data_IF_333771233207
#
_entry.id   IF_333771233207
#
_cell.length_a   1.000
_cell.length_b   1.000
_cell.length_c   1.000
_cell.angle_alpha   90.00
_cell.angle_beta   90.00
_cell.angle_gamma   90.00
#
_symmetry.space_group_name_H-M   'P 1'
#
loop_
_entity.id
_entity.type
_entity.pdbx_description
1 polymer ?
#
# COMPACT_ATOMS: atom_id res chain seq x y z
N UNK A 1 26.12 -1.79 1.46
CA UNK A 1 26.50 -2.85 0.97
C UNK A 1 25.54 -2.40 -0.10
N UNK A 2 26.07 -2.89 -1.88
CA UNK A 2 25.34 -2.69 -2.45
C UNK A 2 24.05 -3.38 -2.91
N UNK A 3 23.81 -4.19 -2.29
CA UNK A 3 22.30 -4.58 -2.07
C UNK A 3 21.35 -3.60 -2.00
N UNK A 4 21.77 -2.04 -1.41
CA UNK A 4 21.13 -1.55 -1.27
C UNK A 4 20.49 -0.47 -2.32
N UNK A 5 21.75 -0.61 -3.64
CA UNK A 5 21.57 -0.20 -4.79
C UNK A 5 20.95 -1.02 -5.63
N UNK A 6 21.29 -2.19 -6.04
CA UNK A 6 20.36 -3.08 -6.36
C UNK A 6 18.76 -3.14 -6.15
N UNK A 7 18.70 -3.06 -4.47
CA UNK A 7 17.27 -2.41 -4.29
C UNK A 7 16.94 -1.61 -4.87
N UNK A 8 16.07 -1.61 -6.40
CA UNK A 8 16.12 -0.79 -6.83
C UNK A 8 15.52 0.78 -6.36
N UNK A 9 15.66 1.76 -6.62
CA UNK A 9 15.23 3.04 -5.43
C UNK A 9 13.89 2.71 -5.10
N UNK A 10 13.52 2.64 -4.09
CA UNK A 10 11.70 2.08 -3.60
C UNK A 10 10.92 3.17 -4.12
N UNK A 11 10.65 3.17 -5.65
CA UNK A 11 9.59 4.12 -5.91
C UNK A 11 8.34 4.17 -5.24
N UNK A 12 7.86 5.71 -5.60
CA UNK A 12 6.59 5.37 -4.67
C UNK A 12 5.61 5.22 -4.68
N UNK A 13 5.73 4.36 -6.00
CA UNK A 13 4.49 4.16 -7.06
C UNK A 13 3.62 2.86 -6.90
N UNK A 14 2.42 2.95 -6.84
CA UNK A 14 1.75 1.46 -6.52
C UNK A 14 1.79 1.20 -8.14
N UNK A 15 2.41 -0.58 -7.99
CA UNK A 15 1.59 -1.13 -9.18
C UNK A 15 0.24 -1.90 -9.47
N UNK A 16 -0.26 -1.62 -8.11
CA UNK A 16 -1.60 -2.02 -7.89
C UNK A 16 -2.58 -0.91 -7.29
N UNK A 17 -3.63 -0.37 -7.89
CA UNK A 17 -4.57 0.36 -6.49
C UNK A 17 -6.05 -0.21 -6.26
N UNK A 18 -6.43 -1.05 -5.04
CA UNK A 18 -7.64 -0.76 -4.95
C UNK A 18 -8.16 -0.02 -4.12
N UNK A 19 -9.54 0.49 -4.79
CA UNK A 19 -10.65 1.55 -4.71
C UNK A 19 -11.87 0.83 -4.34
N UNK A 20 -12.53 1.30 -3.49
CA UNK A 20 -14.41 1.18 -3.80
C UNK A 20 -14.43 0.04 -2.76
N UNK A 21 -13.89 -0.35 -2.13
CA UNK A 21 -13.67 -1.81 -1.52
C UNK A 21 -13.73 -1.56 -0.20
N UNK A 22 -14.54 -2.97 0.16
CA UNK A 22 -14.44 -3.44 1.50
C UNK A 22 -13.41 -4.31 2.37
N UNK A 23 -12.33 -3.55 3.00
CA UNK A 23 -11.19 -4.09 3.33
C UNK A 23 -10.80 -4.61 4.98
N UNK A 24 -10.75 -5.47 5.01
CA UNK A 24 -10.79 -5.99 6.16
C UNK A 24 -8.98 -5.69 6.46
N UNK A 25 -8.75 -4.97 7.97
CA UNK A 25 -7.19 -4.93 8.41
C UNK A 25 -7.39 -5.72 9.59
N UNK A 26 -6.00 -6.44 10.37
CA UNK A 26 -6.30 -7.16 11.57
C UNK A 26 -5.65 -5.81 12.64
N UNK A 27 -5.63 -4.30 12.27
CA UNK A 27 -5.16 -3.64 12.97
C UNK A 27 -6.83 -3.09 13.65
N UNK A 28 -6.72 -3.25 14.71
CA UNK A 28 -7.97 -2.83 16.25
C UNK A 28 -8.34 -1.37 15.53
N UNK A 29 -7.14 -0.55 15.20
CA UNK A 29 -7.67 0.61 15.17
C UNK A 29 -8.23 0.95 14.01
N UNK A 30 -7.89 0.31 13.05
CA UNK A 30 -8.38 0.52 11.83
C UNK A 30 -8.71 -0.73 10.65
N UNK A 31 -9.81 -1.77 11.43
CA UNK A 31 -10.34 -2.90 11.31
C UNK A 31 -11.27 -2.76 9.86
N UNK A 32 -11.30 -1.76 8.80
CA UNK A 32 -12.38 -1.61 7.74
C UNK A 32 -11.04 -0.19 7.10
N UNK A 33 -11.17 -0.55 6.28
CA UNK A 33 -10.52 0.14 4.66
C UNK A 33 -11.04 0.01 3.56
N UNK A 34 -11.03 1.65 2.77
CA UNK A 34 -12.00 1.42 1.61
C UNK A 34 -10.74 1.79 0.19
N UNK A 35 -9.36 1.67 0.62
CA UNK A 35 -8.57 1.84 -0.46
C UNK A 35 -7.07 1.50 -0.05
N UNK A 36 -6.50 1.13 -1.04
CA UNK A 36 -5.05 0.00 -0.30
C UNK A 36 -4.41 0.60 -1.74
N UNK A 37 -2.54 1.22 -1.64
CA UNK A 37 -1.43 0.63 -2.28
C UNK A 37 -0.65 -0.56 -2.22
N UNK A 38 -0.77 -1.18 -3.24
CA UNK A 38 0.15 -2.69 -3.58
C UNK A 38 1.37 -1.81 -4.37
N UNK A 39 2.25 -2.67 -4.16
CA UNK A 39 3.34 -2.88 -5.01
C UNK A 39 4.32 -4.10 -4.78
N UNK A 40 4.37 -5.12 -5.95
CA UNK A 40 4.49 -6.46 -6.13
C UNK A 40 3.74 -7.08 -4.75
N UNK A 41 4.63 -7.51 -3.70
CA UNK A 41 4.31 -8.42 -2.95
C UNK A 41 3.88 -7.28 -1.59
N UNK A 42 4.36 -6.26 -1.21
CA UNK A 42 4.49 -5.00 -0.53
C UNK A 42 3.00 -4.37 -0.32
N UNK A 43 2.70 -3.65 0.87
CA UNK A 43 1.59 -2.69 0.99
C UNK A 43 2.27 -1.25 1.23
N UNK A 44 2.13 -0.06 0.39
CA UNK A 44 2.66 0.91 0.52
C UNK A 44 1.33 1.69 1.37
N UNK A 45 0.02 1.87 1.26
CA UNK A 45 -0.83 2.64 2.12
C UNK A 45 -2.05 1.44 2.19
N UNK A 46 -2.60 1.72 3.17
CA UNK A 46 -3.75 1.67 3.37
C UNK A 46 -4.85 2.62 4.12
N UNK A 47 -6.21 2.68 3.73
CA UNK A 47 -6.39 3.88 4.08
C UNK A 47 -8.03 4.28 3.19
N UNK A 48 -8.79 5.19 3.73
CA UNK A 48 -9.86 5.74 2.97
C UNK A 48 -9.67 5.97 1.46
N UNK A 49 -10.43 6.29 0.83
CA UNK A 49 -10.63 6.70 -0.87
C UNK A 49 -9.60 7.82 -0.93
N UNK A 50 -9.80 8.34 -0.72
CA UNK A 50 -9.08 10.23 -0.36
C UNK A 50 -7.43 10.18 0.17
N UNK A 51 -7.14 9.10 0.41
CA UNK A 51 -5.98 9.44 1.08
C UNK A 51 -4.40 8.42 0.27
N UNK A 52 -5.10 7.99 -0.46
CA UNK A 52 -4.39 6.61 -1.61
C UNK A 52 -4.05 8.24 -2.93
N UNK A 53 -2.93 8.57 -3.50
CA UNK A 53 -2.25 9.07 -4.41
C UNK A 53 -1.43 8.53 -5.31
#
# INVERSE_FOLDING_TARGET
TLDKLLSGADSQFADLVLTDALIYTSDHSTPFAEAMAIRGERILQVGNFSSIQ
#
